data_IF_179897850650
#
_entry.id   IF_179897850650
#
_cell.length_a   1.000
_cell.length_b   1.000
_cell.length_c   1.000
_cell.angle_alpha   90.00
_cell.angle_beta   90.00
_cell.angle_gamma   90.00
#
_symmetry.space_group_name_H-M   'P 1'
#
loop_
_entity.id
_entity.type
_entity.pdbx_description
1 polymer ?
#
# COMPACT_ATOMS: atom_id res chain seq x y z
N UNK A 1 -39.47 -82.52 16.78
CA UNK A 1 -39.83 -81.66 15.27
C UNK A 1 -40.20 -80.69 14.94
N UNK A 2 -39.22 -79.60 14.93
CA UNK A 2 -39.69 -78.59 13.89
C UNK A 2 -38.36 -77.62 13.87
N UNK A 3 -38.33 -77.62 12.39
CA UNK A 3 -36.86 -77.41 11.87
C UNK A 3 -37.17 -75.77 11.63
N UNK A 4 -36.48 -75.33 11.98
CA UNK A 4 -36.13 -73.48 12.01
C UNK A 4 -34.88 -73.02 11.53
N UNK A 5 -35.28 -72.42 10.00
CA UNK A 5 -34.32 -72.36 9.02
C UNK A 5 -33.97 -70.72 9.11
N UNK A 6 -32.95 -70.52 9.43
CA UNK A 6 -32.27 -69.10 9.75
C UNK A 6 -31.94 -68.46 8.21
N UNK A 7 -32.18 -67.99 7.68
CA UNK A 7 -32.03 -67.09 6.42
C UNK A 7 -30.90 -65.44 7.08
N UNK A 8 -29.47 -65.79 6.40
CA UNK A 8 -28.65 -64.65 6.22
C UNK A 8 -28.68 -63.79 5.08
N UNK A 9 -29.69 -62.79 5.81
CA UNK A 9 -29.10 -62.05 4.97
C UNK A 9 -28.14 -60.74 4.67
N UNK A 10 -27.05 -61.17 3.25
CA UNK A 10 -25.41 -59.99 3.14
C UNK A 10 -25.99 -58.82 2.93
N UNK A 11 -26.09 -57.90 3.87
CA UNK A 11 -26.04 -56.94 3.37
C UNK A 11 -24.27 -56.29 2.37
N UNK A 12 -24.75 -55.94 1.26
CA UNK A 12 -23.79 -55.18 0.60
C UNK A 12 -23.78 -53.71 0.40
N UNK A 13 -22.30 -53.47 1.16
CA UNK A 13 -21.61 -52.37 1.67
C UNK A 13 -21.73 -51.68 0.78
N UNK A 14 -21.90 -50.48 -0.48
CA UNK A 14 -21.09 -50.14 -1.34
C UNK A 14 -20.54 -48.93 -0.66
N UNK A 15 -19.00 -49.09 -0.53
CA UNK A 15 -18.39 -48.36 -0.32
C UNK A 15 -18.38 -47.06 -1.44
N UNK A 16 -18.85 -45.50 -0.74
CA UNK A 16 -18.19 -44.75 -1.72
C UNK A 16 -16.74 -44.46 -1.70
N UNK A 17 -16.36 -44.53 -2.67
CA UNK A 17 -14.78 -44.01 -2.54
C UNK A 17 -14.97 -42.79 -3.32
N UNK A 18 -14.56 -41.58 -2.35
CA UNK A 18 -14.69 -40.77 -2.51
C UNK A 18 -13.37 -40.18 -3.08
N UNK A 19 -12.50 -40.34 -4.49
CA UNK A 19 -11.76 -39.70 -4.80
C UNK A 19 -11.53 -38.53 -4.66
N UNK A 20 -10.37 -38.19 -3.35
CA UNK A 20 -9.56 -37.08 -3.44
C UNK A 20 -9.04 -36.87 -4.57
N UNK A 21 -9.20 -35.23 -5.15
CA UNK A 21 -8.84 -35.23 -6.13
C UNK A 21 -7.67 -34.85 -5.59
N UNK A 22 -6.07 -35.79 -6.34
CA UNK A 22 -4.36 -34.88 -6.02
C UNK A 22 -4.53 -33.04 -5.70
N UNK A 23 -4.37 -32.81 -4.49
CA UNK A 23 -3.86 -31.16 -4.99
C UNK A 23 -2.69 -30.93 -5.79
N UNK A 24 -2.68 -30.90 -6.92
CA UNK A 24 -1.87 -30.23 -8.33
C UNK A 24 -0.87 -29.28 -7.05
N UNK A 25 0.50 -29.75 -7.23
CA UNK A 25 1.38 -28.75 -6.40
C UNK A 25 1.49 -27.43 -7.68
N UNK A 26 1.36 -26.13 -6.71
CA UNK A 26 1.65 -25.57 -7.82
C UNK A 26 2.99 -25.31 -8.71
N UNK A 27 2.71 -24.63 -9.97
CA UNK A 27 3.27 -24.98 -10.69
C UNK A 27 4.99 -23.81 -10.56
N UNK A 28 4.42 -22.93 -10.09
CA UNK A 28 4.56 -21.70 -9.36
C UNK A 28 4.97 -20.89 -8.15
N UNK A 29 5.60 -21.22 -7.06
CA UNK A 29 5.74 -20.97 -5.37
C UNK A 29 6.54 -19.47 -5.35
N UNK A 30 5.89 -18.19 -5.09
CA UNK A 30 6.49 -17.52 -4.74
C UNK A 30 6.29 -17.02 -3.14
N UNK A 31 7.77 -16.20 -2.90
CA UNK A 31 7.43 -15.82 -1.27
C UNK A 31 7.78 -14.28 -1.43
N UNK A 32 6.56 -13.65 -1.01
CA UNK A 32 6.38 -11.95 -1.02
C UNK A 32 6.60 -11.75 0.35
N UNK A 33 7.26 -9.88 0.42
CA UNK A 33 6.88 -10.18 2.08
C UNK A 33 6.32 -8.60 1.83
N UNK A 34 5.50 -8.24 2.44
CA UNK A 34 4.61 -6.62 2.42
C UNK A 34 5.52 -5.39 3.46
N UNK A 35 4.71 -4.41 3.05
CA UNK A 35 5.38 -3.64 4.32
C UNK A 35 4.21 -3.87 4.99
N UNK A 36 3.63 -3.78 5.61
CA UNK A 36 2.71 -3.84 6.35
C UNK A 36 2.19 -5.10 7.59
N UNK A 37 1.97 -4.87 8.33
CA UNK A 37 2.04 -5.92 9.84
C UNK A 37 1.11 -6.49 9.81
N UNK A 38 0.90 -8.09 10.13
CA UNK A 38 0.20 -9.21 9.73
C UNK A 38 -1.77 -9.04 10.41
N UNK A 39 -1.70 -8.32 11.23
CA UNK A 39 -2.95 -7.72 11.68
C UNK A 39 -3.52 -6.29 11.00
N UNK A 40 -2.84 -5.93 9.65
CA UNK A 40 -3.55 -4.50 9.31
C UNK A 40 -4.45 -4.94 8.10
N UNK A 41 -4.95 -4.11 8.04
CA UNK A 41 -6.19 -4.17 7.24
C UNK A 41 -5.74 -4.04 5.96
N UNK A 42 -4.79 -3.66 5.47
CA UNK A 42 -4.35 -3.46 4.07
C UNK A 42 -3.54 -4.89 4.06
N UNK A 43 -2.58 -5.63 4.82
CA UNK A 43 -2.55 -6.78 4.69
C UNK A 43 -3.42 -8.14 4.64
N UNK A 44 -4.46 -8.18 5.50
CA UNK A 44 -5.49 -8.72 5.19
C UNK A 44 -5.98 -8.71 3.52
N UNK A 45 -6.22 -7.76 2.81
CA UNK A 45 -6.51 -7.33 1.92
C UNK A 45 -5.96 -8.09 0.47
N UNK A 46 -4.23 -7.76 0.93
CA UNK A 46 -2.91 -7.94 0.15
C UNK A 46 -3.15 -9.61 0.18
N UNK A 47 -3.65 -10.24 1.28
CA UNK A 47 -3.45 -11.81 1.47
C UNK A 47 -4.93 -12.09 0.24
N UNK A 48 -6.09 -11.37 0.60
CA UNK A 48 -7.16 -11.63 -0.56
C UNK A 48 -6.50 -11.65 -2.23
N UNK A 49 -5.30 -10.59 -2.26
CA UNK A 49 -4.92 -10.68 -3.68
C UNK A 49 -4.26 -12.02 -3.89
N UNK A 50 -3.66 -12.69 -2.68
CA UNK A 50 -2.74 -13.83 -3.33
C UNK A 50 -3.40 -15.34 -3.73
N UNK A 51 -4.92 -15.03 -2.97
CA UNK A 51 -6.22 -16.19 -3.36
C UNK A 51 -6.10 -15.63 -4.78
N UNK A 52 -6.80 -14.78 -4.92
CA UNK A 52 -7.45 -14.45 -6.34
C UNK A 52 -6.81 -14.60 -7.52
N UNK A 53 -5.09 -14.41 -6.86
CA UNK A 53 -4.14 -15.02 -8.29
C UNK A 53 -4.32 -16.13 -8.46
N UNK A 54 -4.24 -17.27 -6.94
CA UNK A 54 -4.31 -18.34 -7.19
C UNK A 54 -5.34 -19.06 -7.97
N UNK A 55 -6.78 -18.73 -7.98
CA UNK A 55 -8.28 -18.65 -8.11
C UNK A 55 -7.97 -18.30 -10.14
N UNK A 56 -7.57 -17.03 -10.03
CA UNK A 56 -7.06 -16.89 -11.60
C UNK A 56 -5.96 -17.63 -12.61
N UNK A 57 -5.12 -18.19 -12.03
CA UNK A 57 -4.58 -19.20 -12.36
C UNK A 57 -4.95 -20.67 -11.92
N UNK A 58 -5.91 -20.90 -11.65
CA UNK A 58 -6.30 -22.28 -11.33
C UNK A 58 -5.37 -23.21 -10.57
N UNK A 59 -4.83 -22.82 -9.66
CA UNK A 59 -3.63 -23.34 -8.59
C UNK A 59 -2.69 -23.09 -9.35
N UNK A 60 -2.35 -22.93 -10.19
CA UNK A 60 -0.73 -22.76 -10.78
C UNK A 60 -0.19 -21.86 -10.21
N UNK A 61 -0.21 -20.75 -10.01
CA UNK A 61 0.73 -19.70 -9.15
C UNK A 61 0.14 -19.95 -7.66
N UNK A 62 0.65 -19.68 -6.92
CA UNK A 62 1.16 -19.94 -5.37
C UNK A 62 2.01 -18.65 -4.78
N UNK A 63 1.12 -17.33 -4.06
CA UNK A 63 2.30 -16.36 -3.15
C UNK A 63 1.67 -16.61 -2.13
N UNK A 64 3.24 -17.34 -1.20
CA UNK A 64 3.22 -16.71 0.26
C UNK A 64 3.39 -15.58 0.58
N UNK A 65 2.45 -14.77 1.40
CA UNK A 65 2.67 -13.29 1.71
C UNK A 65 2.96 -13.04 3.31
N UNK A 66 3.76 -12.94 3.35
CA UNK A 66 4.72 -12.75 4.62
C UNK A 66 4.57 -11.01 5.02
N UNK A 67 4.41 -10.83 7.07
CA UNK A 67 4.28 -9.80 7.23
C UNK A 67 5.69 -8.77 7.23
N UNK A 68 5.54 -7.39 6.96
CA UNK A 68 7.06 -6.79 7.65
C UNK A 68 7.93 -7.16 8.70
N UNK A 69 8.95 -7.45 8.38
CA UNK A 69 10.20 -7.92 8.99
C UNK A 69 10.38 -8.88 9.46
N UNK A 70 9.78 -10.00 8.42
CA UNK A 70 9.31 -11.91 8.44
C UNK A 70 10.90 -12.17 7.98
N UNK A 71 11.42 -11.65 7.15
CA UNK A 71 12.95 -12.06 6.45
C UNK A 71 13.89 -10.61 6.60
N UNK A 72 13.40 -9.56 6.16
CA UNK A 72 14.30 -8.27 6.17
C UNK A 72 13.19 -6.88 6.62
N UNK A 73 14.26 -5.98 6.36
CA UNK A 73 13.38 -4.67 7.08
C UNK A 73 12.61 -4.28 5.56
N UNK A 74 11.82 -3.51 5.65
CA UNK A 74 10.97 -2.87 5.27
C UNK A 74 11.92 -2.11 4.11
N UNK A 75 12.76 -1.62 4.26
CA UNK A 75 13.83 -0.73 2.89
C UNK A 75 14.45 -1.82 2.35
N UNK A 76 14.58 -3.03 2.97
CA UNK A 76 16.14 -4.09 2.37
C UNK A 76 15.15 -4.71 1.64
N UNK A 77 13.85 -5.17 1.04
CA UNK A 77 13.17 -5.78 0.52
C UNK A 77 13.86 -5.58 -1.41
N UNK A 78 14.33 -4.95 -1.89
CA UNK A 78 14.62 -4.78 -3.15
C UNK A 78 15.42 -5.61 -3.42
N UNK A 79 16.83 -5.32 -2.22
CA UNK A 79 18.13 -6.57 -1.97
C UNK A 79 17.69 -7.76 -1.84
N UNK A 80 16.65 -8.18 -0.55
CA UNK A 80 16.20 -9.35 -0.94
C UNK A 80 15.81 -10.07 -1.86
N UNK A 81 15.27 -9.17 -2.89
CA UNK A 81 14.44 -9.55 -3.89
C UNK A 81 15.49 -10.25 -5.45
N UNK A 82 16.73 -9.22 -5.28
CA UNK A 82 18.01 -9.15 -6.00
C UNK A 82 18.76 -10.40 -5.70
N UNK A 83 18.77 -10.42 -4.74
CA UNK A 83 19.80 -11.52 -4.05
C UNK A 83 18.63 -12.87 -4.16
N UNK A 84 17.45 -12.92 -4.61
CA UNK A 84 16.76 -14.24 -4.14
C UNK A 84 16.46 -14.94 -3.24
N UNK A 85 16.29 -13.86 -2.20
CA UNK A 85 15.99 -14.45 -0.84
C UNK A 85 14.69 -14.66 -0.62
N UNK A 86 13.79 -13.25 -0.97
CA UNK A 86 12.56 -13.08 -1.70
C UNK A 86 12.23 -13.08 -3.62
N UNK A 87 10.38 -13.32 -3.57
CA UNK A 87 10.51 -13.54 -5.02
C UNK A 87 9.70 -12.16 -5.63
N UNK A 88 9.45 -11.15 -4.28
CA UNK A 88 8.95 -10.02 -4.17
C UNK A 88 8.03 -9.33 -3.53
N UNK A 89 7.44 -8.41 -3.26
CA UNK A 89 7.09 -7.49 -2.45
C UNK A 89 5.92 -6.87 -2.79
N UNK A 90 5.13 -6.59 -1.44
CA UNK A 90 4.42 -5.21 -1.87
C UNK A 90 4.06 -4.42 -1.08
N UNK A 91 5.18 -2.92 -1.42
CA UNK A 91 5.75 -2.01 -0.35
C UNK A 91 5.51 -0.49 -0.95
N UNK A 92 5.48 0.33 0.04
CA UNK A 92 5.25 1.63 -0.17
C UNK A 92 7.00 1.61 -0.89
N UNK A 93 6.82 2.60 -2.20
CA UNK A 93 7.74 2.52 -2.86
C UNK A 93 8.96 3.80 -2.33
N UNK A 94 8.23 4.70 -1.72
CA UNK A 94 9.25 5.59 -0.68
C UNK A 94 10.17 5.03 0.45
N UNK A 95 9.88 4.41 0.77
CA UNK A 95 10.92 3.09 1.38
C UNK A 95 12.51 3.22 1.20
N UNK A 96 12.44 3.33 -0.77
CA UNK A 96 13.54 3.15 -1.27
C UNK A 96 14.29 4.70 -1.99
N UNK A 97 13.86 5.81 -1.14
CA UNK A 97 14.16 7.05 -1.47
C UNK A 97 15.86 7.44 -1.10
N UNK A 98 16.14 6.33 -0.02
CA UNK A 98 17.76 6.72 0.39
C UNK A 98 18.68 6.05 -1.15
N UNK A 99 18.24 5.14 -2.00
CA UNK A 99 18.71 4.54 -3.11
C UNK A 99 18.43 5.82 -4.36
N UNK A 100 17.23 6.33 -4.61
CA UNK A 100 17.70 7.49 -5.48
C UNK A 100 16.14 8.41 -4.95
N UNK A 101 16.61 9.75 -5.56
CA UNK A 101 15.23 10.55 -5.20
C UNK A 101 13.73 10.52 -5.71
N UNK A 102 14.27 9.77 -6.96
CA UNK A 102 12.66 9.33 -7.75
C UNK A 102 12.05 8.42 -6.81
N UNK A 103 12.24 7.58 -6.12
CA UNK A 103 11.24 6.92 -5.71
C UNK A 103 10.82 7.79 -5.12
N UNK A 104 11.02 8.65 -3.86
CA UNK A 104 10.09 9.27 -3.27
C UNK A 104 8.87 10.19 -4.27
N UNK A 105 9.31 10.62 -5.10
CA UNK A 105 8.60 11.33 -5.75
C UNK A 105 7.74 10.85 -6.64
N UNK A 106 7.90 9.60 -7.48
CA UNK A 106 6.73 8.58 -8.02
C UNK A 106 5.91 8.27 -7.02
N UNK A 107 6.60 8.02 -5.91
CA UNK A 107 5.76 6.96 -4.56
C UNK A 107 4.36 8.11 -4.34
N UNK A 108 5.08 8.95 -3.83
CA UNK A 108 3.86 10.09 -3.23
C UNK A 108 4.25 11.64 -3.75
N UNK A 109 3.63 11.92 -4.75
CA UNK A 109 3.76 13.88 -4.93
C UNK A 109 2.66 14.46 -4.30
N UNK A 110 3.24 14.16 -2.91
CA UNK A 110 1.90 15.08 -2.01
C UNK A 110 1.38 16.41 -2.54
N UNK A 111 0.10 16.05 -2.79
CA UNK A 111 -0.86 16.79 -3.17
C UNK A 111 -1.49 16.71 -4.28
N UNK A 112 -0.66 16.05 -5.59
CA UNK A 112 -0.78 15.50 -6.62
C UNK A 112 -2.37 15.08 -6.66
N UNK A 113 -2.44 14.25 -6.23
CA UNK A 113 -3.68 13.34 -6.13
C UNK A 113 -4.78 14.07 -5.14
N UNK A 114 -6.03 13.70 -5.90
CA UNK A 114 -7.25 14.07 -5.29
C UNK A 114 -8.21 13.02 -5.12
N UNK A 115 -7.88 12.03 -5.97
CA UNK A 115 -8.25 10.55 -6.27
C UNK A 115 -7.92 9.90 -6.44
N UNK A 116 -7.92 8.41 -6.16
CA UNK A 116 -7.01 7.60 -6.57
C UNK A 116 -7.28 7.00 -8.19
N UNK A 117 -8.09 6.82 -8.94
CA UNK A 117 -8.19 6.88 -10.12
C UNK A 117 -6.88 7.97 -10.84
N UNK A 118 -6.92 8.93 -10.42
CA UNK A 118 -5.97 9.78 -11.14
C UNK A 118 -4.41 9.35 -10.97
N UNK A 119 -3.72 8.65 -9.86
CA UNK A 119 -2.60 7.79 -9.67
C UNK A 119 -3.15 6.62 -10.64
N UNK A 120 -4.25 5.84 -10.67
CA UNK A 120 -3.78 4.77 -11.42
C UNK A 120 -4.12 5.22 -13.16
N UNK A 121 -4.59 6.12 -13.17
CA UNK A 121 -4.26 6.64 -14.65
C UNK A 121 -3.28 7.08 -15.30
N UNK A 122 -2.25 7.72 -14.20
CA UNK A 122 -1.01 8.30 -14.33
C UNK A 122 -0.04 6.85 -14.75
N UNK A 123 -0.30 5.87 -13.57
CA UNK A 123 0.35 4.85 -14.32
C UNK A 123 -0.14 4.03 -15.06
N UNK A 124 -1.83 3.93 -15.74
CA UNK A 124 -1.92 2.99 -17.21
C UNK A 124 -1.40 3.65 -18.29
N UNK A 125 -1.36 4.98 -17.91
CA UNK A 125 -1.07 5.82 -19.60
C UNK A 125 -0.77 6.93 -19.22
N UNK A 126 -0.10 7.01 -18.16
CA UNK A 126 0.79 8.59 -17.86
C UNK A 126 2.26 8.65 -18.28
N UNK A 127 2.55 6.87 -18.56
CA UNK A 127 4.23 7.00 -18.14
C UNK A 127 4.88 6.32 -16.96
N UNK A 128 3.80 6.86 -15.70
CA UNK A 128 4.12 5.99 -14.58
C UNK A 128 4.37 4.47 -14.53
N UNK A 129 3.69 3.35 -15.32
CA UNK A 129 4.47 1.86 -15.49
C UNK A 129 5.75 1.95 -15.97
N UNK A 130 5.78 2.63 -16.96
CA UNK A 130 7.25 2.43 -17.88
C UNK A 130 8.52 3.08 -16.42
N UNK A 131 8.16 4.86 -16.34
CA UNK A 131 8.96 4.95 -14.97
C UNK A 131 9.37 4.30 -13.63
N UNK A 132 8.27 3.38 -13.15
CA UNK A 132 8.52 2.28 -12.19
C UNK A 132 9.77 1.52 -12.38
N UNK A 133 9.41 0.49 -13.94
CA UNK A 133 10.49 -0.45 -14.40
C UNK A 133 11.67 0.14 -14.42
N UNK A 134 11.98 1.15 -15.36
CA UNK A 134 13.43 1.76 -15.29
C UNK A 134 13.45 2.13 -14.35
N UNK A 135 13.11 2.73 -13.32
CA UNK A 135 13.79 2.78 -12.08
C UNK A 135 14.10 1.61 -11.01
N UNK A 136 13.20 0.28 -10.91
CA UNK A 136 13.45 -0.79 -10.23
C UNK A 136 14.42 -1.56 -10.94
N UNK A 137 14.29 -1.66 -12.30
CA UNK A 137 15.23 -2.69 -13.33
C UNK A 137 16.90 -2.76 -12.99
N UNK A 138 17.21 -1.60 -12.27
CA UNK A 138 18.78 -1.94 -12.37
C UNK A 138 18.93 -2.17 -11.11
N UNK A 139 17.99 -2.51 -10.01
CA UNK A 139 18.06 -3.18 -8.46
C UNK A 139 17.75 -4.83 -8.72
N UNK A 140 17.27 -5.25 -10.23
CA UNK A 140 16.38 -6.19 -10.79
C UNK A 140 15.44 -7.14 -10.32
N UNK A 141 14.49 -5.90 -10.44
CA UNK A 141 13.27 -6.08 -10.66
C UNK A 141 12.59 -5.96 -11.54
N UNK A 142 11.20 -6.52 -11.58
CA UNK A 142 10.57 -6.22 -12.25
C UNK A 142 8.89 -5.62 -11.80
N UNK A 143 8.35 -4.02 -12.24
CA UNK A 143 7.11 -3.32 -11.20
C UNK A 143 6.24 -4.52 -11.95
N UNK A 144 5.22 -4.87 -11.28
CA UNK A 144 3.77 -5.68 -12.62
C UNK A 144 2.24 -4.11 -12.06
N UNK A 145 2.63 -3.66 -11.09
CA UNK A 145 1.47 -3.05 -10.97
C UNK A 145 1.16 -2.09 -9.39
N UNK A 146 0.67 -0.85 -9.27
CA UNK A 146 0.53 -0.12 -8.46
C UNK A 146 -1.13 -0.22 -7.41
N UNK A 147 -1.23 0.08 -6.46
CA UNK A 147 -2.07 -0.18 -5.41
C UNK A 147 -2.07 0.74 -4.41
N UNK A 148 -2.75 1.10 -3.63
CA UNK A 148 -2.82 2.49 -2.52
C UNK A 148 -3.86 2.01 -1.90
N UNK A 149 -4.03 2.56 -0.68
CA UNK A 149 -4.97 2.51 0.14
C UNK A 149 -6.25 3.40 -0.12
N UNK A 150 -5.68 4.47 -0.91
CA UNK A 150 -6.51 5.76 -1.04
C UNK A 150 -5.81 7.43 -0.83
N UNK A 151 -6.65 8.24 -0.05
CA UNK A 151 -6.06 9.39 0.32
C UNK A 151 -6.01 9.51 1.87
N UNK A 152 -4.69 9.28 2.54
CA UNK A 152 -4.70 8.80 3.40
C UNK A 152 -5.42 9.96 5.13
N UNK A 153 -5.50 9.72 5.96
CA UNK A 153 -6.05 10.48 7.15
C UNK A 153 -4.87 10.42 7.90
N UNK A 154 -4.74 12.10 8.30
CA UNK A 154 -3.65 12.26 8.91
C UNK A 154 -3.50 12.39 10.66
N UNK A 155 -2.85 11.60 11.44
CA UNK A 155 -3.25 10.88 12.71
C UNK A 155 -2.68 12.51 13.45
N UNK A 156 -3.54 12.74 14.61
CA UNK A 156 -2.71 13.94 15.20
C UNK A 156 -3.01 13.62 16.76
N UNK A 157 -2.42 13.82 17.97
CA UNK A 157 -2.34 14.33 19.38
C UNK A 157 -3.14 15.52 19.73
N UNK A 158 -3.08 16.48 18.78
CA UNK A 158 -3.09 17.96 18.86
C UNK A 158 -3.90 18.26 18.17
N UNK A 159 -4.68 19.59 18.15
CA UNK A 159 -5.66 20.03 16.61
C UNK A 159 -4.58 20.77 15.57
N UNK A 160 -4.75 20.56 14.90
CA UNK A 160 -3.99 21.23 13.51
C UNK A 160 -5.53 21.06 12.60
N UNK A 161 -5.91 22.81 12.33
CA UNK A 161 -6.91 23.60 11.44
C UNK A 161 -6.27 23.59 10.10
N UNK A 162 -5.04 24.24 10.76
CA UNK A 162 -4.25 25.11 9.18
C UNK A 162 -2.95 24.64 9.25
N UNK A 163 -1.97 24.61 8.09
CA UNK A 163 -0.95 24.88 7.40
C UNK A 163 0.10 25.28 8.91
N UNK A 164 -0.12 26.19 9.70
CA UNK A 164 0.74 27.37 10.47
C UNK A 164 0.50 26.22 11.70
N UNK A 165 -0.66 25.66 11.66
CA UNK A 165 -0.75 25.05 13.08
C UNK A 165 0.51 23.70 13.15
N UNK A 166 0.86 23.56 12.08
CA UNK A 166 1.93 22.21 11.59
C UNK A 166 3.16 22.73 12.53
N UNK A 167 3.64 23.95 12.89
CA UNK A 167 4.51 24.36 13.04
C UNK A 167 5.17 23.75 14.79
N UNK A 168 6.55 23.13 14.80
CA UNK A 168 6.98 22.67 15.70
C UNK A 168 6.11 21.04 16.27
N UNK A 169 5.04 20.78 15.38
CA UNK A 169 4.55 19.56 16.01
C UNK A 169 5.86 18.56 15.17
N UNK A 170 6.10 17.64 16.27
CA UNK A 170 6.94 16.22 16.08
C UNK A 170 5.95 15.12 15.55
N UNK A 171 6.36 14.81 14.30
CA UNK A 171 5.29 14.12 13.97
C UNK A 171 6.35 13.02 12.97
N UNK A 172 5.75 11.42 13.06
CA UNK A 172 6.20 10.46 11.63
C UNK A 172 5.85 11.22 10.36
N UNK A 173 6.96 10.94 9.55
CA UNK A 173 6.82 11.03 7.98
C UNK A 173 7.84 9.84 7.46
N UNK A 174 7.95 8.60 6.42
CA UNK A 174 7.92 8.10 6.24
C UNK A 174 9.20 9.37 4.93
N UNK A 175 10.57 8.41 4.92
CA UNK A 175 11.58 9.01 4.32
C UNK A 175 11.08 9.82 3.09
N UNK A 176 12.20 10.58 2.76
CA UNK A 176 11.95 11.34 1.20
C UNK A 176 11.15 12.77 1.09
N UNK A 177 10.14 12.63 0.03
CA UNK A 177 9.34 13.95 -0.44
C UNK A 177 8.58 14.32 1.15
N UNK A 178 7.57 13.46 1.72
CA UNK A 178 6.70 13.50 2.23
C UNK A 178 7.29 13.94 3.37
N UNK A 179 8.37 13.62 3.95
CA UNK A 179 8.85 14.33 5.28
C UNK A 179 9.57 15.64 4.99
N UNK A 180 10.24 16.31 3.70
CA UNK A 180 10.90 17.70 3.28
C UNK A 180 9.38 18.28 3.06
N UNK A 181 8.21 17.86 2.53
CA UNK A 181 7.24 18.77 2.69
C UNK A 181 6.69 18.85 3.89
N UNK A 182 6.32 18.39 4.89
CA UNK A 182 6.02 18.63 6.13
C UNK A 182 7.16 19.31 6.77
N UNK A 183 8.51 19.02 6.76
CA UNK A 183 9.60 20.32 7.08
C UNK A 183 9.40 21.50 6.52
N UNK A 184 8.98 21.69 5.33
CA UNK A 184 9.07 22.75 4.99
C UNK A 184 7.65 23.71 5.24
N UNK A 185 6.61 22.58 5.46
CA UNK A 185 5.56 23.36 6.09
C UNK A 185 5.90 23.87 7.49
N UNK A 186 7.12 23.73 8.23
CA UNK A 186 7.31 23.93 9.53
C UNK A 186 7.02 22.77 10.73
N UNK A 187 6.73 21.53 10.43
CA UNK A 187 6.59 20.19 11.24
C UNK A 187 8.32 20.39 11.94
N UNK A 188 8.18 19.17 12.39
CA UNK A 188 9.11 18.38 12.87
C UNK A 188 9.48 17.26 12.86
N UNK A 189 9.49 16.60 11.44
CA UNK A 189 8.97 15.32 11.23
C UNK A 189 10.54 14.35 11.34
N UNK A 190 10.01 13.61 12.10
CA UNK A 190 10.86 12.30 12.26
C UNK A 190 10.68 10.59 10.97
N UNK A 191 11.89 10.05 10.69
CA UNK A 191 11.44 8.77 10.16
C UNK A 191 11.62 7.88 10.50
N UNK A 192 10.26 7.06 10.57
CA UNK A 192 10.00 6.11 11.57
C UNK A 192 9.33 4.73 10.39
N UNK A 193 9.60 3.66 10.87
CA UNK A 193 8.62 2.47 10.42
C UNK A 193 7.69 2.61 10.47
N UNK A 194 6.72 2.15 9.49
CA UNK A 194 5.05 2.40 9.81
C UNK A 194 4.80 1.65 11.30
N UNK A 195 5.39 0.20 11.15
CA UNK A 195 4.97 -0.70 12.52
C UNK A 195 5.17 -0.26 13.73
N UNK A 196 6.12 1.22 13.88
CA UNK A 196 6.40 1.63 14.98
C UNK A 196 5.56 3.38 15.43
N UNK A 197 4.79 3.23 14.63
CA UNK A 197 3.96 4.42 15.09
C UNK A 197 2.67 4.52 15.53
N UNK A 198 2.10 3.63 16.58
CA UNK A 198 1.43 3.24 17.41
C UNK A 198 2.24 3.32 18.81
N UNK A 199 3.39 2.58 19.19
CA UNK A 199 4.57 3.01 20.33
C UNK A 199 4.70 4.25 20.06
N UNK A 200 5.39 5.18 19.37
CA UNK A 200 6.11 6.20 19.35
C UNK A 200 4.57 7.64 19.52
N UNK A 201 3.15 7.46 19.08
CA UNK A 201 2.44 8.08 19.67
C UNK A 201 1.96 7.70 21.07
N UNK A 202 1.59 6.11 21.67
CA UNK A 202 1.47 6.18 23.02
C UNK A 202 2.26 6.43 23.76
N UNK A 203 4.06 6.59 23.18
CA UNK A 203 4.73 6.73 24.35
C UNK A 203 5.33 8.76 24.47
N UNK A 204 4.25 9.10 23.39
CA UNK A 204 4.84 10.94 23.25
C UNK A 204 5.55 10.87 22.58
N UNK A 205 6.54 10.20 21.99
CA UNK A 205 7.79 10.57 20.88
C UNK A 205 7.46 11.51 19.87
N UNK A 206 6.12 11.28 19.02
CA UNK A 206 5.67 12.27 18.61
C UNK A 206 4.27 12.49 18.85
N UNK A 207 3.81 13.18 18.09
CA UNK A 207 2.27 14.00 18.42
C UNK A 207 1.60 13.68 17.46
N UNK A 208 2.07 13.63 15.80
CA UNK A 208 1.21 12.96 14.87
C UNK A 208 1.68 12.28 13.89
N UNK A 209 1.14 11.55 12.79
CA UNK A 209 2.00 11.01 12.22
C UNK A 209 1.22 10.88 10.59
N UNK A 210 1.99 11.01 9.75
CA UNK A 210 1.32 10.48 8.19
C UNK A 210 1.49 8.75 8.54
N UNK A 211 0.39 8.23 7.75
CA UNK A 211 0.35 6.58 8.36
C UNK A 211 -0.24 6.05 7.20
N UNK A 212 -1.88 6.15 6.96
CA UNK A 212 -3.06 5.51 5.97
C UNK A 212 -3.99 6.49 6.47
N UNK A 213 -5.31 5.45 5.62
CA UNK A 213 -6.44 5.66 5.73
C UNK A 213 -7.28 5.83 6.78
N UNK A 214 -8.01 6.30 6.82
CA UNK A 214 -9.02 6.49 8.38
C UNK A 214 -9.12 5.44 9.24
N UNK A 215 -9.59 4.41 8.40
CA UNK A 215 -10.45 3.17 8.95
C UNK A 215 -9.37 2.52 9.30
N UNK A 216 -8.52 2.36 8.71
CA UNK A 216 -7.26 1.37 9.10
C UNK A 216 -6.23 2.50 10.48
N UNK A 217 -6.22 3.31 10.55
CA UNK A 217 -5.81 4.75 11.57
C UNK A 217 -6.34 3.80 12.97
N UNK A 218 -8.35 3.55 12.68
CA UNK A 218 -8.57 3.59 13.46
C UNK A 218 -8.39 2.03 14.46
N UNK A 219 -8.81 1.01 13.12
CA UNK A 219 -8.42 -0.25 13.79
C UNK A 219 -7.11 -0.53 14.33
N UNK A 220 -6.16 0.28 13.75
CA UNK A 220 -5.31 0.02 14.76
C UNK A 220 -4.89 0.81 16.08
N UNK A 221 -5.84 1.30 16.66
CA UNK A 221 -6.13 2.03 18.01
C UNK A 221 -5.32 3.22 17.31
N UNK A 222 -4.73 4.09 16.81
CA UNK A 222 -3.94 5.46 16.98
C UNK A 222 -5.00 6.05 16.89
N UNK A 223 -5.84 6.47 16.30
CA UNK A 223 -7.02 7.86 16.52
C UNK A 223 -7.55 7.46 18.29
N UNK A 224 -7.50 6.26 18.91
CA UNK A 224 -7.83 6.10 19.98
C UNK A 224 -7.05 7.08 21.29
N UNK A 225 -5.54 7.21 20.73
CA UNK A 225 -4.63 7.78 21.47
C UNK A 225 -4.31 9.26 20.67
N UNK A 226 -4.45 9.07 19.44
CA UNK A 226 -4.42 10.82 18.99
C UNK A 226 -5.98 10.85 18.56
N UNK A 227 -6.27 11.25 19.03
CA UNK A 227 -7.72 12.11 19.06
C UNK A 227 -8.61 13.18 18.26
N UNK A 228 -7.66 13.73 17.73
CA UNK A 228 -7.83 14.89 16.62
C UNK A 228 -7.16 14.72 15.15
N UNK A 229 -7.77 13.39 14.92
CA UNK A 229 -7.58 13.13 13.08
C UNK A 229 -7.49 14.15 12.35
N UNK A 230 -7.72 14.57 10.91
CA UNK A 230 -8.01 15.18 9.92
C UNK A 230 -8.24 14.37 8.82
N UNK A 231 -9.58 14.52 8.47
CA UNK A 231 -10.34 13.67 6.95
C UNK A 231 -10.91 14.67 6.97
N UNK A 232 -11.35 14.85 5.62
CA UNK A 232 -10.88 13.60 3.87
C UNK A 232 -8.88 14.19 4.38
N UNK A 233 -8.64 13.24 3.71
CA UNK A 233 -6.91 13.36 3.94
C UNK A 233 -6.75 14.39 2.61
N UNK A 234 -5.22 15.33 2.95
CA UNK A 234 -4.94 16.83 2.78
C UNK A 234 -3.59 16.50 1.93
N UNK A 235 -3.08 15.43 1.88
CA UNK A 235 -1.40 15.21 2.20
C UNK A 235 -0.63 14.29 1.23
N UNK A 236 -1.13 13.33 1.87
CA UNK A 236 -0.28 11.56 0.99
C UNK A 236 -1.82 10.76 -0.12
N UNK A 237 -0.99 10.36 -0.64
CA UNK A 237 -1.71 8.68 -1.54
C UNK A 237 -0.78 8.25 -1.82
N UNK A 238 -0.59 7.44 -1.36
CA UNK A 238 1.10 6.60 -1.62
C UNK A 238 0.69 5.42 -2.65
N UNK A 239 1.79 5.60 -3.50
CA UNK A 239 1.91 4.35 -4.39
C UNK A 239 2.49 3.27 -4.07
N UNK A 240 1.71 1.96 -3.24
CA UNK A 240 2.19 0.85 -3.01
C UNK A 240 2.43 -0.02 -4.46
N UNK A 241 3.73 -0.68 -4.32
CA UNK A 241 4.71 -1.45 -5.41
C UNK A 241 3.24 -2.76 -5.62
N UNK A 242 3.55 -3.60 -6.57
CA UNK A 242 3.85 -4.81 -6.53
C UNK A 242 5.01 -5.31 -7.30
N UNK A 243 5.88 -5.32 -7.25
CA UNK A 243 7.13 -5.74 -7.72
C UNK A 243 7.43 -7.41 -7.58
N UNK A 244 8.48 -7.68 -8.32
CA UNK A 244 9.19 -9.06 -7.94
C UNK A 244 10.40 -9.49 -9.00
N UNK A 245 11.30 -10.54 -8.34
CA UNK A 245 12.47 -10.95 -9.47
C UNK A 245 12.69 -10.62 -10.83
N UNK A 246 13.11 -9.86 -11.65
CA UNK A 246 13.12 -9.64 -12.71
C UNK A 246 13.53 -11.13 -13.57
N UNK A 247 14.32 -12.21 -13.16
CA UNK A 247 14.95 -13.00 -14.00
C UNK A 247 13.61 -14.31 -13.69
N UNK A 248 12.79 -14.15 -12.37
CA UNK A 248 11.59 -14.76 -12.56
C UNK A 248 10.52 -14.01 -13.30
N UNK A 249 10.38 -13.12 -13.37
CA UNK A 249 9.01 -12.65 -14.47
C UNK A 249 9.09 -12.91 -15.54
N UNK A 250 10.37 -12.82 -16.33
CA UNK A 250 11.07 -13.24 -17.48
C UNK A 250 10.69 -14.26 -17.95
N UNK A 251 10.89 -15.41 -17.07
CA UNK A 251 11.10 -16.83 -17.02
C UNK A 251 9.91 -17.15 -17.05
N UNK A 252 8.22 -16.24 -16.93
CA UNK A 252 6.64 -16.83 -16.63
C UNK A 252 6.24 -16.61 -18.00
N UNK A 253 5.12 -18.09 -18.68
CA UNK A 253 4.38 -17.86 -19.47
C UNK A 253 3.63 -16.28 -19.52
N UNK A 254 3.24 -15.79 -21.08
CA UNK A 254 2.67 -15.38 -21.25
C UNK A 254 1.39 -15.18 -20.37
N UNK A 255 0.35 -16.17 -20.23
CA UNK A 255 -0.95 -15.81 -19.80
C UNK A 255 -0.70 -16.01 -18.36
N UNK A 256 0.60 -16.38 -17.61
CA UNK A 256 0.55 -16.05 -15.93
C UNK A 256 1.39 -14.46 -15.78
N UNK A 257 1.59 -14.21 -16.43
CA UNK A 257 1.99 -12.56 -16.48
C UNK A 257 0.58 -11.82 -16.83
N UNK A 258 0.31 -12.02 -17.71
CA UNK A 258 -1.38 -11.61 -17.71
C UNK A 258 -1.88 -11.79 -16.19
N UNK A 259 -2.06 -12.65 -15.69
CA UNK A 259 -2.88 -13.01 -14.78
C UNK A 259 -2.78 -11.93 -13.40
N UNK A 260 -1.08 -11.65 -13.33
CA UNK A 260 -0.29 -10.90 -12.45
C UNK A 260 -0.74 -9.87 -12.52
N UNK A 261 -0.90 -9.40 -13.68
CA UNK A 261 -1.20 -7.47 -14.12
C UNK A 261 -2.72 -7.26 -14.06
N UNK A 262 -3.31 -8.36 -14.60
CA UNK A 262 -4.76 -8.13 -14.11
C UNK A 262 -5.67 -8.17 -13.05
N UNK A 263 -4.95 -9.23 -11.76
CA UNK A 263 -5.46 -9.39 -10.48
C UNK A 263 -4.83 -8.32 -9.96
N UNK A 264 -3.94 -8.00 -9.86
CA UNK A 264 -3.07 -6.90 -9.26
C UNK A 264 -3.83 -5.28 -9.55
N UNK A 265 -3.95 -4.98 -10.67
CA UNK A 265 -5.21 -4.06 -11.26
C UNK A 265 -6.60 -4.37 -10.66
N UNK A 266 -7.37 -5.00 -10.50
CA UNK A 266 -8.48 -5.80 -9.82
C UNK A 266 -8.34 -5.25 -8.26
N UNK A 267 -7.75 -6.06 -7.33
CA UNK A 267 -7.06 -5.70 -6.43
C UNK A 267 -6.63 -4.36 -5.54
N UNK A 268 -6.05 -3.32 -6.72
CA UNK A 268 -5.93 -2.37 -6.48
C UNK A 268 -7.74 -1.21 -6.32
N UNK A 269 -8.20 -1.16 -6.94
CA UNK A 269 -9.37 -1.18 -7.32
C UNK A 269 -10.52 -1.25 -6.30
N UNK A 270 -10.33 -3.02 -5.79
CA UNK A 270 -11.47 -3.17 -4.93
C UNK A 270 -10.80 -3.02 -3.01
N UNK A 271 -9.29 -2.73 -3.27
CA UNK A 271 -8.77 -2.23 -1.51
C UNK A 271 -9.39 -0.56 -1.64
N UNK A 272 -9.14 0.26 -2.76
CA UNK A 272 -9.79 1.72 -2.39
C UNK A 272 -10.86 1.51 -2.09
N UNK A 273 -12.09 0.73 -2.73
CA UNK A 273 -13.79 0.75 -2.74
C UNK A 273 -13.70 0.27 -1.12
N UNK A 274 -13.39 -0.51 -0.74
CA UNK A 274 -13.09 -1.81 0.32
C UNK A 274 -13.24 -0.74 1.67
N UNK A 275 -11.64 -0.21 1.86
CA UNK A 275 -11.39 1.21 2.37
C UNK A 275 -12.05 2.36 2.18
N UNK A 276 -12.34 3.13 1.72
CA UNK A 276 -12.93 4.11 1.31
C UNK A 276 -14.97 3.82 1.90
N UNK A 277 -15.22 2.47 1.91
CA UNK A 277 -16.44 2.41 2.19
C UNK A 277 -16.57 2.39 4.14
N UNK A 278 -15.35 1.65 4.19
CA UNK A 278 -15.02 1.88 5.70
C UNK A 278 -14.64 2.82 6.40
N UNK A 279 -13.91 3.66 5.68
CA UNK A 279 -13.76 5.19 6.10
C UNK A 279 -15.25 5.77 6.47
N UNK A 280 -15.64 5.95 5.84
CA UNK A 280 -17.30 6.86 5.98
C UNK A 280 -17.84 6.14 7.07
N UNK A 281 -17.80 4.77 7.94
CA UNK A 281 -18.27 4.06 8.64
C UNK A 281 -17.94 4.44 9.77
N UNK A 282 -16.23 4.72 9.86
CA UNK A 282 -15.47 5.00 10.93
C UNK A 282 -15.72 6.16 11.36
N UNK A 283 -15.65 7.25 10.45
CA UNK A 283 -15.22 8.29 11.05
C UNK A 283 -17.27 9.24 11.42
N UNK A 284 -18.12 8.48 10.59
CA UNK A 284 -19.11 8.35 11.26
C UNK A 284 -19.33 7.67 13.11
N UNK A 285 -18.97 6.98 13.07
CA UNK A 285 -19.04 6.03 14.70
C UNK A 285 -17.83 7.28 15.11
N UNK A 286 -16.64 7.60 15.00
CA UNK A 286 -15.76 8.33 15.58
C UNK A 286 -16.29 9.61 16.01
N UNK A 287 -16.94 10.45 15.45
CA UNK A 287 -17.79 11.56 15.19
C UNK A 287 -19.06 11.30 16.74
N UNK A 288 -19.58 10.20 16.35
CA UNK A 288 -21.08 9.83 17.33
C UNK A 288 -20.53 9.26 18.72
N UNK A 289 -19.21 9.07 19.32
CA UNK A 289 -18.76 8.51 19.92
C UNK A 289 -18.12 9.61 20.62
N UNK A 290 -18.25 10.52 20.53
CA UNK A 290 -17.73 12.37 21.13
C UNK A 290 -16.28 12.34 21.67
N UNK A 291 -15.19 11.02 21.59
CA UNK A 291 -14.19 11.25 21.91
C UNK A 291 -12.82 11.29 21.17
N UNK A 292 -13.33 11.50 19.81
CA UNK A 292 -12.26 11.68 18.88
C UNK A 292 -13.06 13.23 18.07
N UNK A 293 -12.35 13.81 17.97
CA UNK A 293 -12.65 15.54 17.00
C UNK A 293 -11.80 15.27 15.77
N UNK A 294 -12.47 15.16 15.08
CA UNK A 294 -12.22 14.46 13.39
C UNK A 294 -12.15 16.28 12.90
N UNK A 295 -11.12 16.62 12.33
CA UNK A 295 -11.03 17.74 11.93
C UNK A 295 -10.87 17.95 10.39
N UNK A 296 -11.25 19.15 9.70
CA UNK A 296 -11.39 19.01 8.10
C UNK A 296 -11.15 20.43 8.06
N UNK A 297 -9.67 20.40 7.12
CA UNK A 297 -8.69 21.44 6.69
C UNK A 297 -9.62 22.23 5.17
N UNK A 298 -9.70 23.30 5.19
CA UNK A 298 -10.24 24.35 4.47
C UNK A 298 -9.59 24.15 3.17
N UNK A 299 -10.64 24.19 2.25
CA UNK A 299 -9.47 24.52 0.39
C UNK A 299 -8.61 25.50 0.22
N UNK A 300 -8.74 26.44 1.46
CA UNK A 300 -7.46 27.29 1.45
C UNK A 300 -6.54 26.64 1.74
N UNK A 301 -6.62 26.32 3.08
CA UNK A 301 -5.14 25.85 3.86
C UNK A 301 -4.76 24.07 3.02
N UNK A 302 -5.78 23.66 2.26
CA UNK A 302 -5.17 22.50 1.25
C UNK A 302 -4.33 22.97 0.43
N UNK A 303 -5.03 24.27 -0.41
CA UNK A 303 -4.17 24.66 -1.85
C UNK A 303 -2.67 25.45 -0.81
N UNK A 304 -2.85 26.17 -0.15
CA UNK A 304 -1.25 26.76 0.67
C UNK A 304 -0.39 25.18 0.83
N UNK A 305 -0.62 24.13 1.20
CA UNK A 305 0.14 23.07 1.63
C UNK A 305 0.05 22.61 0.31
N UNK A 306 -0.78 22.05 -0.42
CA UNK A 306 -0.08 21.79 -1.84
C UNK A 306 0.84 22.52 -2.48
N UNK A 307 0.87 24.24 -2.66
CA UNK A 307 1.92 25.23 -3.15
C UNK A 307 3.33 24.48 -2.47
N UNK A 308 3.19 24.26 -1.04
CA UNK A 308 4.75 24.55 -0.16
C UNK A 308 4.91 23.01 -1.13
N UNK A 309 4.12 21.74 -1.24
CA UNK A 309 4.69 20.53 -1.87
C UNK A 309 5.52 20.86 -3.16
N UNK A 310 4.26 21.10 -4.05
CA UNK A 310 4.86 21.58 -5.16
C UNK A 310 6.45 22.06 -5.43
N UNK A 311 6.62 23.40 -4.66
CA UNK A 311 7.99 23.58 -4.17
C UNK A 311 9.16 22.43 -4.36
N UNK A 312 8.57 21.25 -3.49
CA UNK A 312 9.46 20.55 -2.35
C UNK A 312 9.80 19.56 -3.86
N UNK A 313 8.75 18.97 -4.73
CA UNK A 313 9.17 18.31 -5.65
C UNK A 313 10.28 18.52 -6.79
N UNK A 314 10.51 20.03 -7.13
CA UNK A 314 11.41 20.36 -7.74
C UNK A 314 12.88 20.29 -6.91
N UNK A 315 12.62 20.35 -6.03
CA UNK A 315 14.32 20.22 -5.25
C UNK A 315 14.63 18.71 -5.44
N UNK A 316 13.44 17.80 -5.19
CA UNK A 316 13.63 16.59 -5.27
C UNK A 316 14.04 16.48 -6.71
N UNK A 317 13.48 16.66 -7.36
CA UNK A 317 13.82 16.86 -8.64
C UNK A 317 15.33 17.09 -9.41
N UNK A 318 15.83 17.76 -8.51
CA UNK A 318 17.45 18.61 -9.12
C UNK A 318 18.44 17.43 -8.26
N UNK A 319 17.89 15.94 -7.58
CA UNK A 319 18.92 15.26 -6.60
C UNK A 319 19.33 14.22 -7.44
N UNK A 320 18.54 13.74 -9.05
CA UNK A 320 19.02 13.06 -9.62
C UNK A 320 18.66 12.66 -10.77
N UNK A 321 18.99 11.97 -12.04
CA UNK A 321 18.63 12.41 -13.17
C UNK A 321 16.90 11.73 -13.57
N UNK A 322 16.80 10.39 -12.56
CA UNK A 322 15.70 9.67 -12.64
C UNK A 322 14.35 10.53 -12.04
N UNK A 323 15.30 11.13 -10.80
CA UNK A 323 13.51 12.58 -10.31
C UNK A 323 13.63 13.65 -11.04
N UNK A 324 14.74 13.70 -11.87
CA UNK A 324 13.91 14.62 -13.14
C UNK A 324 13.33 14.35 -13.89
N UNK A 325 13.41 13.31 -14.44
CA UNK A 325 12.87 12.43 -15.70
C UNK A 325 10.94 12.30 -15.10
N UNK A 326 11.05 11.76 -13.66
CA UNK A 326 9.80 11.23 -13.09
C UNK A 326 9.24 12.75 -12.70
N UNK A 327 9.64 13.84 -12.16
CA UNK A 327 9.07 15.18 -12.19
C UNK A 327 8.67 15.22 -13.42
N UNK A 328 9.52 15.63 -14.69
CA UNK A 328 9.05 16.26 -15.76
C UNK A 328 7.71 15.45 -16.31
N UNK A 329 7.77 14.46 -16.57
CA UNK A 329 6.41 13.50 -17.09
C UNK A 329 5.36 13.47 -16.50
N UNK A 330 5.69 13.24 -14.88
CA UNK A 330 4.30 13.59 -13.85
C UNK A 330 3.70 15.19 -13.97
N UNK A 331 4.95 15.89 -13.83
CA UNK A 331 4.50 17.78 -14.22
C UNK A 331 3.40 17.52 -15.54
N UNK A 332 3.70 17.75 -16.54
CA UNK A 332 3.46 17.21 -17.90
C UNK A 332 2.36 16.39 -17.64
N UNK A 333 2.24 15.15 -17.18
CA UNK A 333 0.38 14.35 -16.99
C UNK A 333 -0.58 15.53 -16.65
N UNK A 334 -0.07 16.18 -15.16
CA UNK A 334 -0.86 16.94 -14.15
C UNK A 334 -1.13 18.27 -14.93
N UNK A 335 -0.46 18.89 -15.77
CA UNK A 335 -0.80 19.99 -16.82
C UNK A 335 -2.07 19.62 -17.58
N UNK A 336 -1.56 18.49 -18.12
CA UNK A 336 -2.43 17.81 -19.51
C UNK A 336 -3.67 18.02 -19.10
N UNK A 337 -4.26 17.24 -18.15
CA UNK A 337 -5.36 16.46 -17.34
C UNK A 337 -6.02 17.64 -16.52
N UNK A 338 -5.27 19.08 -16.34
CA UNK A 338 -6.00 19.63 -15.21
C UNK A 338 -5.89 19.64 -13.59
N UNK A 339 -5.27 18.92 -13.48
CA UNK A 339 -4.53 18.49 -12.00
C UNK A 339 -4.10 19.28 -11.50
N UNK A 340 -2.98 19.84 -11.80
CA UNK A 340 -2.46 21.26 -11.76
C UNK A 340 -2.66 22.26 -12.68
N UNK A 341 -1.90 23.85 -11.70
CA UNK A 341 -1.94 24.53 -12.90
C UNK A 341 -0.24 25.31 -13.48
#
# INVERSE_FOLDING_TARGET
MKSSRFALALAATVGLAVLGQPALAADYEFKFQSSDPAGNPNFILQTGWTKALAEKTGGKVMVELLPVGSIVEHNETQDAIAAGILDGHITDTSYFSGKDAAFSLIANPVGAWSDPQQMFDFMEKGGGKELMNELVEPYGLHFIGATTPGLEAFVSAVPIDTVDGLKGVKMRAPEGLVQQVFAAAGAAPVNLPGSEVFTALDKGVIEAADYTVFSTNQAQGLNDIATHPIYPGFHSMPLVEVSMNKEKWDALPADIKAAFEETVKDFSRSQVAALAAKDKEAVAAAEAGGKITVHNWSDEERAKFRAIAIGEWKKVAERSENAKKVYDVLTTYLKENGLVK
#
